data_IF_226242920520
#
_entry.id   IF_226242920520
#
_cell.length_a   1.000
_cell.length_b   1.000
_cell.length_c   1.000
_cell.angle_alpha   90.00
_cell.angle_beta   90.00
_cell.angle_gamma   90.00
#
_symmetry.space_group_name_H-M   'P 1'
#
loop_
_entity.id
_entity.type
_entity.pdbx_description
1 polymer ?
#
# COMPACT_ATOMS: atom_id res chain seq x y z
N UNK A 1 -6.02 -6.59 13.84
CA UNK A 1 -6.56 -5.97 14.97
C UNK A 1 -5.25 -4.79 14.62
N UNK A 2 -6.09 -3.28 14.51
CA UNK A 2 -5.93 -2.00 14.52
C UNK A 2 -5.46 -1.83 15.97
N UNK A 3 -4.17 -0.94 16.26
CA UNK A 3 -4.02 -0.45 17.62
C UNK A 3 -4.83 0.29 17.88
N UNK A 4 -5.37 -0.14 18.98
CA UNK A 4 -6.49 0.40 19.93
C UNK A 4 -5.75 1.86 20.13
N UNK A 5 -6.42 3.22 20.06
CA UNK A 5 -5.81 4.49 20.58
C UNK A 5 -6.12 4.24 21.83
N UNK A 6 -4.74 5.15 22.56
CA UNK A 6 -4.84 5.02 24.10
C UNK A 6 -5.06 7.03 24.04
N UNK A 7 -6.01 7.61 24.42
CA UNK A 7 -6.19 8.68 24.90
C UNK A 7 -5.10 9.19 25.46
N UNK A 8 -4.62 10.19 25.07
CA UNK A 8 -3.35 11.23 26.30
C UNK A 8 -3.96 12.72 26.35
N UNK A 9 -3.54 13.22 27.27
CA UNK A 9 -3.94 14.24 28.10
C UNK A 9 -3.52 15.59 26.92
N UNK A 10 -4.40 16.80 27.25
CA UNK A 10 -4.06 17.69 26.87
C UNK A 10 -2.95 19.10 26.71
N UNK A 11 -1.77 19.19 25.93
CA UNK A 11 -1.26 19.96 25.63
C UNK A 11 -1.95 20.63 24.05
N UNK A 12 -1.70 22.02 23.94
CA UNK A 12 -2.27 23.19 22.77
C UNK A 12 -2.55 22.47 21.48
N UNK A 13 -3.60 22.74 21.20
CA UNK A 13 -4.37 22.97 20.27
C UNK A 13 -4.00 22.78 18.70
N UNK A 14 -2.16 22.50 18.04
CA UNK A 14 -1.99 22.16 17.13
C UNK A 14 -2.90 20.44 16.39
N UNK A 15 -3.56 20.88 15.12
CA UNK A 15 -4.63 19.77 15.12
C UNK A 15 -3.38 18.63 14.63
N UNK A 16 -2.70 17.76 15.51
CA UNK A 16 -1.68 16.47 14.77
C UNK A 16 -2.53 16.03 14.07
N UNK A 17 -2.26 16.37 12.99
CA UNK A 17 -2.86 14.75 12.15
C UNK A 17 -0.97 14.00 11.38
N UNK A 18 -1.13 12.88 11.62
CA UNK A 18 -0.41 11.90 10.87
C UNK A 18 -0.78 11.43 9.81
N UNK A 19 -0.29 11.55 8.62
CA UNK A 19 -0.26 11.50 6.96
C UNK A 19 0.01 9.71 7.28
N UNK A 20 -1.29 8.97 6.95
CA UNK A 20 -0.49 7.38 6.57
C UNK A 20 -1.11 6.71 5.55
N UNK A 21 0.21 6.06 5.16
CA UNK A 21 -0.16 5.81 4.06
C UNK A 21 -0.99 4.57 4.05
N UNK A 22 -1.65 3.91 3.07
CA UNK A 22 -2.62 3.16 2.64
C UNK A 22 -2.08 2.01 2.01
N UNK A 23 -1.81 0.91 2.66
CA UNK A 23 -0.97 -0.13 2.30
C UNK A 23 -1.91 -0.98 1.39
N UNK A 24 -1.24 -2.07 0.43
CA UNK A 24 -2.02 -2.64 -0.79
C UNK A 24 -2.51 -3.81 0.78
N UNK A 25 -3.49 -4.91 0.07
CA UNK A 25 -4.11 -5.61 0.88
C UNK A 25 -2.29 -7.06 1.02
N UNK A 26 -1.60 -7.18 0.13
CA UNK A 26 -0.25 -7.94 0.89
C UNK A 26 0.52 -7.14 1.21
N UNK A 27 0.49 -5.90 1.86
CA UNK A 27 1.48 -5.08 2.70
C UNK A 27 0.86 -5.21 4.04
N UNK A 28 -0.96 -5.20 3.77
CA UNK A 28 -1.50 -5.22 5.24
C UNK A 28 -1.49 -6.43 5.72
N UNK A 29 -1.71 -7.78 4.96
CA UNK A 29 -1.99 -9.18 5.46
C UNK A 29 -1.18 -9.31 6.78
N UNK A 30 -2.17 -10.51 7.23
CA UNK A 30 -1.28 -11.18 8.74
C UNK A 30 -0.20 -12.20 7.84
N UNK A 31 0.53 -12.58 8.75
CA UNK A 31 1.71 -13.09 8.38
C UNK A 31 0.92 -15.10 8.43
N UNK A 32 0.29 -15.19 7.49
CA UNK A 32 -0.46 -16.83 6.94
C UNK A 32 1.39 -17.76 7.38
N UNK A 33 0.49 -19.14 7.43
CA UNK A 33 1.60 -20.07 7.79
C UNK A 33 1.07 -21.20 7.19
N UNK A 34 2.26 -21.51 6.99
CA UNK A 34 2.12 -23.25 5.74
C UNK A 34 2.87 -24.62 6.87
N UNK A 35 1.99 -25.96 7.24
CA UNK A 35 2.56 -26.48 8.06
C UNK A 35 3.51 -27.34 6.69
N UNK A 36 5.00 -27.46 6.80
CA UNK A 36 5.98 -28.07 6.66
C UNK A 36 6.93 -29.18 7.60
N UNK A 37 7.23 -30.19 7.19
CA UNK A 37 8.42 -31.15 7.35
C UNK A 37 9.92 -30.81 7.55
N UNK A 38 10.29 -30.51 8.66
CA UNK A 38 11.65 -30.04 8.80
C UNK A 38 11.93 -31.36 9.83
N UNK A 39 13.87 -31.92 9.20
CA UNK A 39 14.47 -32.51 9.95
C UNK A 39 16.07 -31.70 10.64
N UNK A 40 16.69 -32.52 11.58
CA UNK A 40 18.13 -31.99 12.28
C UNK A 40 18.62 -32.77 11.09
N UNK A 41 19.84 -31.83 11.28
CA UNK A 41 20.78 -32.54 9.89
C UNK A 41 22.31 -33.03 11.36
N UNK A 42 22.07 -34.47 11.27
CA UNK A 42 22.87 -35.28 11.82
C UNK A 42 24.61 -34.77 11.75
N UNK A 43 24.57 -34.77 10.55
CA UNK A 43 26.28 -34.86 9.68
C UNK A 43 26.21 -33.18 9.08
N UNK A 44 26.80 -32.49 9.83
CA UNK A 44 26.95 -31.28 9.30
C UNK A 44 28.19 -30.76 7.68
N UNK A 45 28.51 -31.71 7.61
CA UNK A 45 29.40 -32.02 6.23
C UNK A 45 28.74 -32.27 4.89
N UNK A 46 27.69 -32.77 5.17
CA UNK A 46 26.54 -33.28 4.30
C UNK A 46 25.71 -31.88 4.01
N UNK A 47 25.00 -30.94 4.81
CA UNK A 47 24.32 -30.18 4.40
C UNK A 47 24.29 -29.73 2.99
N UNK A 48 25.34 -28.90 2.21
CA UNK A 48 25.45 -28.73 0.92
C UNK A 48 24.45 -29.76 -0.04
N UNK A 49 24.83 -30.95 0.11
CA UNK A 49 24.40 -32.37 -0.31
C UNK A 49 22.74 -32.41 -0.34
N UNK A 50 22.68 -32.53 0.91
CA UNK A 50 21.19 -32.67 1.68
C UNK A 50 20.34 -31.77 0.91
N UNK A 51 21.02 -30.27 0.81
CA UNK A 51 19.73 -28.83 0.58
C UNK A 51 19.78 -29.00 -0.88
N UNK A 52 20.83 -29.38 -1.72
CA UNK A 52 20.80 -29.52 -3.26
C UNK A 52 19.71 -30.75 -3.39
N UNK A 53 19.84 -32.00 -2.74
CA UNK A 53 19.31 -32.95 -3.62
C UNK A 53 17.55 -32.96 -2.92
N UNK A 54 17.54 -32.33 -1.51
CA UNK A 54 15.98 -31.87 -1.56
C UNK A 54 15.22 -30.69 -2.27
N UNK A 55 16.15 -30.02 -3.12
CA UNK A 55 15.72 -29.06 -3.64
C UNK A 55 15.28 -29.89 -4.79
N UNK A 56 15.49 -30.86 -5.76
CA UNK A 56 15.33 -31.15 -6.91
C UNK A 56 14.19 -32.32 -6.73
N UNK A 57 14.00 -32.93 -5.82
CA UNK A 57 13.00 -33.73 -5.08
C UNK A 57 11.83 -33.01 -4.51
N UNK A 58 11.78 -31.89 -3.55
CA UNK A 58 10.66 -31.36 -3.03
C UNK A 58 11.30 -29.89 -3.48
N UNK A 59 11.12 -29.47 -4.83
CA UNK A 59 11.41 -27.69 -4.56
C UNK A 59 10.19 -26.84 -3.61
N UNK A 60 10.59 -26.08 -3.76
CA UNK A 60 9.45 -25.01 -2.79
C UNK A 60 9.06 -23.63 -3.63
N UNK A 61 8.49 -23.91 -4.65
CA UNK A 61 7.98 -23.13 -5.43
C UNK A 61 7.16 -21.63 -4.82
N UNK A 62 7.74 -20.67 -5.03
CA UNK A 62 7.03 -19.53 -4.67
C UNK A 62 7.19 -19.28 -2.89
N UNK A 63 8.63 -19.81 -2.90
CA UNK A 63 9.05 -19.65 -1.39
C UNK A 63 10.31 -19.72 -1.70
N UNK A 64 10.66 -18.58 -2.11
CA UNK A 64 12.33 -18.15 -2.15
C UNK A 64 12.81 -17.22 -1.40
N UNK A 65 11.98 -16.68 -0.72
CA UNK A 65 12.18 -16.03 0.34
C UNK A 65 12.83 -16.89 2.37
N UNK A 66 12.35 -18.35 2.02
CA UNK A 66 12.67 -19.08 3.38
C UNK A 66 13.91 -19.51 2.64
N UNK A 67 14.82 -19.59 4.04
CA UNK A 67 15.89 -19.79 4.26
C UNK A 67 15.92 -21.48 4.62
N UNK A 68 16.38 -22.65 3.79
CA UNK A 68 15.98 -23.81 3.57
C UNK A 68 16.67 -24.53 4.75
N UNK A 69 17.47 -23.58 5.33
CA UNK A 69 18.46 -24.54 6.67
C UNK A 69 18.12 -23.54 7.36
N UNK A 70 18.10 -23.65 8.68
CA UNK A 70 18.17 -22.97 10.13
C UNK A 70 19.52 -23.51 10.87
N UNK A 71 19.69 -22.64 11.78
CA UNK A 71 20.01 -23.18 13.11
C UNK A 71 19.36 -23.39 14.05
N UNK A 72 19.71 -24.85 14.77
CA UNK A 72 19.00 -25.06 15.62
C UNK A 72 18.51 -24.13 16.81
N UNK A 73 17.19 -24.29 17.65
CA UNK A 73 16.65 -22.87 18.68
C UNK A 73 17.40 -23.61 20.05
N UNK A 74 17.52 -24.96 19.82
CA UNK A 74 18.10 -25.39 21.21
C UNK A 74 19.82 -25.43 21.39
N UNK A 75 20.47 -24.99 21.90
CA UNK A 75 21.78 -24.54 21.93
C UNK A 75 22.42 -25.88 22.03
N UNK A 76 21.47 -27.37 22.99
CA UNK A 76 22.36 -28.18 24.07
C UNK A 76 22.05 -29.35 23.17
N UNK A 77 21.10 -29.03 22.17
CA UNK A 77 21.44 -30.10 20.62
C UNK A 77 22.74 -30.61 20.43
N UNK A 78 22.96 -31.73 20.20
CA UNK A 78 24.37 -32.49 19.45
C UNK A 78 24.30 -31.63 17.74
N UNK A 79 23.03 -31.36 17.15
CA UNK A 79 22.75 -31.00 15.64
C UNK A 79 22.39 -29.69 15.66
N UNK A 80 23.36 -28.97 15.49
CA UNK A 80 23.57 -27.54 15.36
C UNK A 80 22.41 -26.92 13.99
N UNK A 81 21.76 -27.59 13.19
CA UNK A 81 21.24 -27.38 11.88
C UNK A 81 20.33 -28.21 11.71
N UNK A 82 18.90 -27.24 11.06
CA UNK A 82 17.77 -27.99 10.96
C UNK A 82 17.91 -27.65 9.62
N UNK A 83 16.54 -28.25 8.31
CA UNK A 83 16.55 -28.14 7.23
C UNK A 83 15.28 -28.94 6.62
N UNK A 84 14.40 -27.81 6.00
CA UNK A 84 12.92 -28.47 5.63
C UNK A 84 13.07 -29.20 4.46
N UNK A 85 12.47 -30.76 4.91
CA UNK A 85 12.56 -31.51 3.78
C UNK A 85 11.43 -31.30 2.33
N UNK A 86 9.63 -30.80 3.30
CA UNK A 86 9.29 -30.79 1.92
C UNK A 86 8.06 -30.33 2.97
N UNK A 87 6.80 -29.47 1.93
CA UNK A 87 5.69 -28.94 2.50
C UNK A 87 4.83 -30.06 2.95
N UNK A 88 4.03 -30.34 3.87
CA UNK A 88 3.02 -31.14 4.40
C UNK A 88 1.63 -31.77 3.32
N UNK A 89 1.26 -30.78 2.48
CA UNK A 89 1.03 -31.11 1.50
C UNK A 89 1.25 -31.70 -0.19
N UNK A 90 2.30 -31.44 -0.03
CA UNK A 90 3.02 -32.37 -1.13
C UNK A 90 3.64 -34.22 -0.74
N UNK A 91 3.41 -34.35 0.50
CA UNK A 91 2.88 -35.98 0.63
C UNK A 91 1.67 -36.39 1.57
N UNK A 92 1.48 -37.77 0.88
CA UNK A 92 0.47 -38.57 1.24
C UNK A 92 0.50 -39.12 2.84
N UNK A 93 0.42 -38.74 4.11
CA UNK A 93 1.07 -39.35 5.12
C UNK A 93 -0.05 -39.98 5.80
N UNK A 94 -0.96 -41.31 5.82
CA UNK A 94 -2.40 -41.66 6.42
C UNK A 94 -1.60 -41.54 7.76
N UNK A 95 -0.73 -41.44 8.78
CA UNK A 95 -0.72 -40.92 10.12
C UNK A 95 -0.18 -39.90 10.35
N UNK A 96 -0.53 -39.13 10.65
CA UNK A 96 0.16 -37.39 11.25
C UNK A 96 0.99 -37.55 12.37
N UNK A 97 0.64 -38.76 13.24
CA UNK A 97 1.74 -39.30 14.52
C UNK A 97 2.63 -39.81 14.53
N UNK A 98 4.28 -39.56 14.72
CA UNK A 98 6.23 -40.48 14.18
C UNK A 98 5.54 -40.96 12.72
N UNK A 99 5.48 -39.40 12.07
CA UNK A 99 6.16 -39.85 10.08
C UNK A 99 7.52 -39.66 10.42
N UNK A 100 8.12 -40.81 9.51
CA UNK A 100 9.28 -40.87 9.52
C UNK A 100 10.02 -40.62 8.37
N UNK A 101 11.26 -40.48 7.80
CA UNK A 101 12.30 -39.84 7.05
C UNK A 101 11.29 -40.99 5.35
N UNK A 102 11.42 -42.17 6.08
CA UNK A 102 10.96 -43.25 4.93
C UNK A 102 9.97 -43.03 4.37
N UNK A 103 8.87 -42.44 5.17
CA UNK A 103 7.18 -42.00 4.80
C UNK A 103 7.29 -40.84 3.86
N UNK A 104 8.38 -39.89 4.16
CA UNK A 104 8.43 -38.54 3.35
C UNK A 104 9.23 -38.87 2.02
N UNK A 105 10.14 -39.87 2.03
CA UNK A 105 11.33 -40.24 0.85
C UNK A 105 11.19 -41.20 0.32
N UNK A 106 9.92 -41.98 0.78
CA UNK A 106 9.72 -43.26 -0.13
C UNK A 106 10.14 -43.24 -1.60
N UNK A 107 9.63 -42.90 -2.24
CA UNK A 107 9.82 -43.03 -4.24
C UNK A 107 10.74 -42.51 -4.10
N UNK A 108 12.21 -41.78 -3.45
CA UNK A 108 13.06 -41.05 -4.46
C UNK A 108 14.37 -42.17 -4.00
N UNK A 109 15.43 -42.35 -4.79
CA UNK A 109 16.62 -42.36 -4.33
C UNK A 109 17.22 -41.33 -3.40
N UNK A 110 16.87 -41.45 -2.28
CA UNK A 110 17.17 -40.56 -1.59
C UNK A 110 18.29 -41.07 -0.25
N UNK A 111 19.19 -40.95 -0.51
CA UNK A 111 20.21 -41.12 0.61
C UNK A 111 19.97 -40.23 1.70
N UNK A 112 18.84 -40.56 3.01
CA UNK A 112 18.90 -39.82 3.87
C UNK A 112 19.60 -39.73 5.10
N UNK A 113 20.82 -40.27 4.68
CA UNK A 113 21.96 -40.36 5.56
C UNK A 113 22.65 -39.04 6.15
N UNK A 114 22.87 -38.73 7.40
CA UNK A 114 22.81 -37.45 8.05
C UNK A 114 22.05 -36.46 8.04
N UNK A 115 20.22 -37.20 7.98
CA UNK A 115 19.18 -36.42 8.35
C UNK A 115 18.95 -37.45 9.56
N UNK A 116 18.20 -36.64 11.06
CA UNK A 116 17.46 -37.10 11.91
C UNK A 116 16.06 -37.15 11.48
N UNK A 117 15.43 -37.70 12.53
CA UNK A 117 13.91 -37.62 12.57
C UNK A 117 12.86 -36.29 12.24
N UNK A 118 12.23 -36.67 11.37
CA UNK A 118 11.68 -35.29 10.99
C UNK A 118 10.44 -34.97 12.10
N UNK A 119 9.99 -33.61 11.50
CA UNK A 119 8.99 -33.40 12.60
C UNK A 119 8.39 -31.91 12.50
N UNK A 120 6.80 -31.76 12.34
CA UNK A 120 6.17 -30.81 12.05
C UNK A 120 6.63 -28.87 12.49
N UNK A 121 6.43 -28.21 11.20
CA UNK A 121 7.00 -27.02 11.69
C UNK A 121 5.81 -26.34 11.09
N UNK A 122 5.86 -24.91 11.22
CA UNK A 122 4.54 -23.99 10.57
C UNK A 122 6.22 -22.72 9.77
N UNK A 123 5.80 -23.00 8.71
CA UNK A 123 6.92 -21.64 8.07
C UNK A 123 5.93 -20.56 7.07
N UNK A 124 6.43 -18.98 7.23
CA UNK A 124 5.91 -18.40 6.60
C UNK A 124 5.63 -18.43 4.96
N UNK A 125 3.74 -18.47 4.70
CA UNK A 125 3.28 -18.67 3.32
C UNK A 125 3.98 -18.01 2.03
N UNK A 126 4.48 -16.77 3.12
CA UNK A 126 4.24 -15.71 1.55
C UNK A 126 5.77 -14.65 1.74
N UNK A 127 6.30 -14.05 1.14
CA UNK A 127 7.02 -13.19 1.42
C UNK A 127 6.85 -11.75 2.35
N UNK A 128 7.48 -11.40 3.61
CA UNK A 128 7.31 -10.28 4.21
C UNK A 128 7.08 -9.12 3.41
N UNK A 129 6.66 -7.95 2.83
CA UNK A 129 6.60 -6.89 2.16
C UNK A 129 6.84 -5.61 3.38
N UNK A 130 6.36 -5.91 5.02
CA UNK A 130 7.20 -4.77 5.62
C UNK A 130 7.99 -5.33 6.69
N UNK A 131 8.47 -4.30 7.65
CA UNK A 131 9.22 -4.76 8.59
C UNK A 131 8.42 -5.71 9.61
N UNK A 132 7.34 -5.16 10.08
CA UNK A 132 6.27 -5.62 11.19
C UNK A 132 5.60 -6.94 10.48
N UNK A 133 6.12 -6.96 9.06
CA UNK A 133 5.61 -8.85 8.81
C UNK A 133 6.97 -9.75 8.38
N UNK A 134 8.03 -8.72 8.57
CA UNK A 134 9.20 -9.80 8.45
C UNK A 134 9.31 -10.24 10.16
N UNK A 135 9.20 -9.34 11.40
CA UNK A 135 9.58 -9.68 12.23
C UNK A 135 8.41 -10.81 13.00
N UNK A 136 7.21 -10.89 12.36
CA UNK A 136 6.32 -12.32 12.86
C UNK A 136 6.90 -12.97 11.88
N UNK A 137 7.64 -12.82 10.91
CA UNK A 137 7.52 -14.45 10.20
C UNK A 137 8.77 -14.69 10.37
N UNK A 138 9.64 -14.06 10.86
CA UNK A 138 11.11 -14.75 11.18
C UNK A 138 11.66 -15.18 12.57
N UNK A 139 9.96 -15.16 13.22
CA UNK A 139 10.14 -16.03 14.55
C UNK A 139 9.45 -17.49 14.01
N UNK A 140 8.82 -17.58 13.32
CA UNK A 140 8.26 -19.20 12.80
C UNK A 140 9.83 -19.62 11.72
N UNK A 141 10.08 -19.34 10.90
CA UNK A 141 10.99 -19.91 10.23
C UNK A 141 12.40 -18.78 9.76
N UNK A 142 13.01 -18.52 9.56
CA UNK A 142 14.49 -17.73 8.93
C UNK A 142 13.86 -17.62 7.41
N UNK A 143 13.92 -15.89 7.39
CA UNK A 143 12.93 -15.58 6.00
C UNK A 143 13.85 -14.46 4.97
N UNK A 144 13.96 -14.27 4.17
CA UNK A 144 15.18 -13.27 3.58
C UNK A 144 14.14 -12.24 3.73
N UNK A 145 14.34 -11.15 3.50
CA UNK A 145 13.50 -9.61 3.31
C UNK A 145 14.69 -8.62 2.82
N UNK A 146 13.48 -8.13 1.87
CA UNK A 146 14.32 -6.99 1.29
C UNK A 146 13.26 -5.47 1.51
N UNK A 147 14.41 -4.70 2.27
CA UNK A 147 13.49 -3.69 2.81
C UNK A 147 12.83 -2.29 1.73
N UNK A 148 11.42 -2.34 1.31
CA UNK A 148 11.14 -1.01 0.92
C UNK A 148 11.13 -0.03 1.78
N UNK A 149 12.63 0.97 1.75
CA UNK A 149 12.39 2.57 2.63
C UNK A 149 11.64 2.84 2.61
N UNK A 150 10.86 3.43 1.80
CA UNK A 150 9.83 4.47 1.41
C UNK A 150 8.49 3.76 2.54
N UNK A 151 7.96 2.36 2.41
CA UNK A 151 7.25 1.81 3.05
C UNK A 151 7.42 1.87 4.61
N UNK A 152 8.78 1.72 5.12
CA UNK A 152 9.14 1.73 6.28
C UNK A 152 8.73 2.81 6.89
N UNK A 153 9.81 3.95 6.03
CA UNK A 153 9.46 5.41 6.52
C UNK A 153 8.06 5.57 6.82
N UNK A 154 7.18 5.23 6.07
CA UNK A 154 5.79 5.65 5.78
C UNK A 154 5.50 5.26 7.39
N UNK A 155 5.24 3.49 7.37
CA UNK A 155 5.38 2.71 8.79
C UNK A 155 5.59 3.64 9.87
N UNK A 156 6.61 4.10 9.61
CA UNK A 156 7.44 4.74 10.85
C UNK A 156 6.81 6.30 11.24
N UNK A 157 5.75 7.35 10.31
CA UNK A 157 5.52 8.16 9.99
C UNK A 157 6.01 9.38 9.83
N UNK A 158 7.59 8.85 9.11
CA UNK A 158 8.64 9.72 8.53
C UNK A 158 9.26 10.00 7.61
N UNK A 159 7.75 9.65 6.50
CA UNK A 159 7.43 10.01 5.33
C UNK A 159 8.07 11.33 4.84
N UNK A 160 7.43 12.26 5.13
CA UNK A 160 7.25 13.91 5.01
C UNK A 160 7.91 14.51 5.91
N UNK A 161 8.57 15.66 5.98
CA UNK A 161 9.19 16.58 6.79
C UNK A 161 8.36 17.54 7.38
N UNK A 162 8.69 18.25 7.99
CA UNK A 162 8.19 19.08 8.34
C UNK A 162 7.19 20.37 7.77
N UNK A 163 8.54 20.79 6.43
CA UNK A 163 8.12 21.23 5.16
C UNK A 163 7.21 21.10 4.54
N UNK A 164 7.00 19.83 3.83
CA UNK A 164 6.37 19.14 3.23
C UNK A 164 4.88 18.77 4.05
N UNK A 165 4.99 18.48 5.27
CA UNK A 165 3.82 18.19 5.77
C UNK A 165 2.84 19.68 5.98
N UNK A 166 3.56 21.11 6.16
CA UNK A 166 3.40 22.37 6.30
C UNK A 166 2.78 22.82 4.83
N UNK A 167 3.63 22.80 3.79
CA UNK A 167 2.45 22.37 2.52
C UNK A 167 1.28 21.97 2.01
N UNK A 168 1.04 20.58 2.64
CA UNK A 168 0.12 19.74 2.44
C UNK A 168 -0.86 20.32 3.54
N UNK A 169 -0.66 20.83 4.52
CA UNK A 169 -1.67 21.33 5.49
C UNK A 169 -2.20 22.98 4.16
N UNK A 170 -1.33 23.60 3.56
CA UNK A 170 -1.86 24.88 2.85
C UNK A 170 -2.57 23.93 1.71
N UNK A 171 -1.98 23.22 1.06
CA UNK A 171 -3.31 22.17 0.06
C UNK A 171 -4.15 21.90 0.23
N UNK A 172 -4.69 21.21 1.25
CA UNK A 172 -6.04 20.94 2.48
C UNK A 172 -6.98 21.80 3.14
N UNK A 173 -6.19 22.94 3.25
CA UNK A 173 -6.58 23.59 3.39
C UNK A 173 -7.22 24.66 2.35
N UNK A 174 -6.90 24.97 1.20
CA UNK A 174 -7.49 25.42 0.16
C UNK A 174 -8.64 24.50 -0.49
N UNK A 175 -8.59 22.88 -0.32
CA UNK A 175 -9.61 22.29 -0.58
C UNK A 175 -10.51 21.98 0.29
N UNK A 176 -10.60 22.58 1.72
CA UNK A 176 -11.28 22.28 2.59
C UNK A 176 -12.25 24.10 2.05
N UNK A 177 -11.71 25.13 2.13
CA UNK A 177 -12.59 26.57 1.74
C UNK A 177 -13.09 26.01 0.27
N UNK A 178 -12.79 25.31 -0.65
CA UNK A 178 -13.42 25.34 -1.69
C UNK A 178 -15.07 24.42 -1.43
N UNK A 179 -14.58 23.11 -0.72
CA UNK A 179 -15.46 22.65 0.40
C UNK A 179 -16.59 23.20 0.88
N UNK A 180 -16.39 24.29 1.83
CA UNK A 180 -17.38 25.55 1.98
C UNK A 180 -17.98 26.09 0.95
N UNK A 181 -16.96 26.87 0.27
CA UNK A 181 -17.74 27.37 -0.22
C UNK A 181 -18.87 26.73 -1.75
N UNK A 182 -18.71 25.38 -2.17
CA UNK A 182 -19.86 24.57 -2.49
C UNK A 182 -20.89 24.17 -1.65
N UNK A 183 -20.79 24.07 -0.28
CA UNK A 183 -21.43 23.69 1.28
C UNK A 183 -22.49 24.88 1.22
N UNK A 184 -21.95 26.43 0.78
CA UNK A 184 -22.96 27.85 1.03
C UNK A 184 -23.68 27.46 -0.35
N UNK A 185 -23.62 27.08 -0.91
CA UNK A 185 -23.94 27.04 -2.62
C UNK A 185 -25.44 25.80 -2.60
N UNK A 186 -25.65 25.41 -0.94
CA UNK A 186 -26.12 24.00 -0.93
C UNK A 186 -25.65 22.82 -1.99
N UNK A 187 -24.33 22.52 -2.36
CA UNK A 187 -23.96 21.65 -2.57
C UNK A 187 -22.92 20.32 -1.52
N UNK A 188 -22.46 19.60 -2.19
CA UNK A 188 -21.92 18.20 -0.81
C UNK A 188 -20.71 18.89 -0.67
N UNK A 189 -20.65 19.34 1.15
CA UNK A 189 -19.54 20.03 1.35
C UNK A 189 -17.60 19.28 0.84
N UNK A 190 -17.90 18.68 0.00
CA UNK A 190 -16.41 18.30 -0.65
C UNK A 190 -15.63 19.06 -1.51
N UNK A 191 -14.21 19.78 -1.50
CA UNK A 191 -13.17 20.46 -2.01
C UNK A 191 -12.10 18.99 -2.37
N UNK A 192 -11.54 19.93 -3.41
CA UNK A 192 -10.00 19.14 -3.77
C UNK A 192 -9.59 20.36 -4.50
N UNK A 193 -8.03 19.67 -4.45
CA UNK A 193 -6.79 20.71 -5.00
C UNK A 193 -6.37 19.66 -6.01
N UNK A 194 -5.37 19.83 -7.28
CA UNK A 194 -4.61 19.35 -7.91
C UNK A 194 -3.21 19.82 -7.46
N UNK A 195 -2.42 19.46 -7.41
CA UNK A 195 -0.96 20.50 -7.55
C UNK A 195 0.15 19.45 -8.29
N UNK A 196 0.61 20.16 -9.06
CA UNK A 196 1.83 19.87 -9.59
C UNK A 196 3.11 20.02 -8.70
N UNK A 197 3.74 18.15 -8.01
CA UNK A 197 4.69 18.34 -7.06
C UNK A 197 6.13 18.65 -7.82
N UNK A 198 6.08 19.35 -9.16
CA UNK A 198 7.59 19.87 -9.23
C UNK A 198 7.69 21.75 -9.53
N UNK A 199 6.90 22.60 -9.73
CA UNK A 199 6.16 23.74 -9.25
C UNK A 199 5.79 24.51 -8.24
N UNK A 200 5.40 23.56 -7.58
CA UNK A 200 4.45 23.21 -5.56
C UNK A 200 3.44 24.17 -5.85
N UNK A 201 2.70 24.27 -7.63
CA UNK A 201 2.07 24.85 -7.87
C UNK A 201 0.00 24.31 -7.49
N UNK A 202 -0.80 25.22 -7.05
CA UNK A 202 -2.08 24.39 -7.36
C UNK A 202 -2.49 24.54 -8.49
N UNK A 203 -2.90 23.45 -9.38
CA UNK A 203 -3.48 23.81 -11.01
C UNK A 203 -4.56 23.77 -11.00
N UNK A 204 -5.33 22.95 -10.16
CA UNK A 204 -6.46 23.35 -10.05
C UNK A 204 -7.64 22.96 -8.52
N UNK A 205 -8.71 23.79 -8.63
CA UNK A 205 -9.40 23.82 -7.46
C UNK A 205 -10.78 23.66 -7.89
N UNK A 206 -11.22 22.64 -6.64
CA UNK A 206 -12.69 22.59 -6.99
C UNK A 206 -13.58 21.95 -6.17
N UNK A 207 -14.80 22.14 -6.40
CA UNK A 207 -15.57 21.27 -5.33
C UNK A 207 -16.69 20.52 -5.98
N UNK A 208 -17.37 19.70 -5.32
CA UNK A 208 -18.79 18.87 -5.21
C UNK A 208 -20.18 19.92 -6.15
N UNK A 209 -20.21 19.21 -7.17
CA UNK A 209 -21.03 20.19 -7.94
C UNK A 209 -22.42 19.38 -8.73
N UNK A 210 -22.50 17.99 -7.85
CA UNK A 210 -23.62 16.98 -8.53
C UNK A 210 -24.85 17.34 -8.44
N UNK A 211 -25.52 18.58 -7.25
CA UNK A 211 -27.05 19.09 -7.24
C UNK A 211 -26.93 19.67 -8.13
N UNK A 212 -25.91 20.65 -9.08
CA UNK A 212 -25.50 21.40 -10.56
C UNK A 212 -26.20 20.82 -11.21
N UNK A 213 -25.69 20.57 -12.81
CA UNK A 213 -26.38 20.52 -13.90
C UNK A 213 -25.94 18.29 -14.03
N UNK A 214 -24.80 17.80 -12.98
CA UNK A 214 -24.83 16.24 -13.67
C UNK A 214 -24.32 15.92 -11.94
N UNK A 215 -24.95 14.90 -11.93
CA UNK A 215 -25.02 13.79 -10.98
C UNK A 215 -23.47 13.55 -10.35
N UNK A 216 -22.74 13.52 -11.57
CA UNK A 216 -20.93 13.02 -11.25
C UNK A 216 -19.96 13.83 -11.32
N UNK A 217 -20.14 14.80 -10.96
CA UNK A 217 -19.30 16.43 -10.65
C UNK A 217 -19.43 16.48 -9.10
N UNK A 218 -18.33 14.98 -8.92
CA UNK A 218 -17.80 15.14 -7.59
C UNK A 218 -16.16 16.15 -8.17
N UNK A 219 -16.15 16.50 -6.36
CA UNK A 219 -15.04 17.54 -6.62
C UNK A 219 -13.51 17.04 -7.51
N UNK A 220 -13.34 15.48 -7.50
CA UNK A 220 -12.49 15.07 -8.35
C UNK A 220 -12.53 14.96 -9.74
N UNK A 221 -13.74 14.90 -10.40
CA UNK A 221 -14.03 14.82 -11.67
C UNK A 221 -14.24 16.22 -11.98
N UNK A 222 -14.37 17.35 -11.11
CA UNK A 222 -14.49 18.68 -11.74
C UNK A 222 -12.70 18.87 -11.44
N UNK A 223 -12.12 18.52 -10.73
CA UNK A 223 -10.62 19.41 -10.91
C UNK A 223 -9.98 18.26 -12.29
N UNK A 224 -10.55 17.37 -12.50
CA UNK A 224 -9.63 16.91 -13.47
C UNK A 224 -10.20 17.24 -14.49
N UNK A 225 -11.36 17.70 -14.93
CA UNK A 225 -12.26 18.33 -15.99
C UNK A 225 -11.28 19.60 -16.36
N UNK A 226 -11.55 20.93 -15.52
CA UNK A 226 -10.86 21.60 -15.20
C UNK A 226 -9.30 21.94 -15.62
N UNK A 227 -8.28 20.27 -14.99
CA UNK A 227 -6.83 20.51 -15.89
C UNK A 227 -7.00 20.20 -17.30
N UNK A 228 -8.07 18.95 -17.84
CA UNK A 228 -8.16 19.02 -18.96
C UNK A 228 -8.65 20.43 -19.99
N UNK A 229 -9.80 21.28 -19.33
CA UNK A 229 -9.72 22.56 -19.95
C UNK A 229 -8.62 23.31 -19.77
N UNK A 230 -7.28 22.88 -19.36
CA UNK A 230 -6.66 24.03 -18.96
C UNK A 230 -5.38 23.38 -20.01
N UNK A 231 -5.88 22.30 -20.46
CA UNK A 231 -4.84 21.80 -21.76
C UNK A 231 -5.34 21.69 -23.01
N UNK A 232 -6.61 22.43 -23.17
CA UNK A 232 -7.00 22.22 -24.72
C UNK A 232 -8.36 21.46 -24.53
N UNK A 233 -8.21 20.50 -24.04
CA UNK A 233 -9.60 19.95 -23.85
C UNK A 233 -10.71 19.86 -22.77
N UNK A 234 -11.25 18.83 -22.00
CA UNK A 234 -12.42 19.22 -21.16
C UNK A 234 -13.70 19.36 -21.52
N UNK A 235 -14.45 19.09 -20.74
CA UNK A 235 -16.10 19.38 -21.36
C UNK A 235 -17.14 20.24 -20.22
N UNK A 236 -16.73 20.47 -19.60
CA UNK A 236 -17.84 21.21 -18.81
C UNK A 236 -17.56 22.54 -18.76
N UNK A 237 -19.04 23.89 -18.19
CA UNK A 237 -18.25 25.21 -17.66
C UNK A 237 -18.47 24.97 -15.95
N UNK A 238 -17.79 25.72 -15.56
CA UNK A 238 -17.89 25.86 -14.04
C UNK A 238 -17.73 27.38 -13.61
N UNK A 239 -17.79 27.93 -14.54
CA UNK A 239 -17.79 29.55 -14.48
C UNK A 239 -19.12 30.04 -13.20
N UNK A 240 -19.82 29.35 -13.17
CA UNK A 240 -21.12 29.66 -12.08
C UNK A 240 -20.64 29.14 -10.84
N UNK A 241 -19.53 28.63 -10.72
CA UNK A 241 -19.23 28.28 -9.20
C UNK A 241 -17.48 28.93 -8.84
N UNK A 242 -17.50 30.59 -8.44
CA UNK A 242 -16.74 30.85 -8.40
C UNK A 242 -15.40 30.57 -7.46
N UNK A 243 -15.40 29.20 -6.55
CA UNK A 243 -14.23 28.38 -6.07
C UNK A 243 -13.47 27.55 -6.65
N UNK A 244 -14.61 26.84 -8.12
CA UNK A 244 -13.97 25.89 -9.79
C UNK A 244 -13.21 26.36 -9.97
N UNK A 245 -11.40 26.55 -10.36
CA UNK A 245 -10.65 27.15 -11.17
C UNK A 245 -9.10 26.63 -11.68
N UNK A 246 -9.04 26.77 -12.46
CA UNK A 246 -7.90 26.31 -13.22
C UNK A 246 -6.75 27.75 -13.09
N UNK A 247 -5.74 27.41 -12.66
CA UNK A 247 -4.47 28.20 -12.54
C UNK A 247 -3.59 27.85 -13.80
N UNK A 248 -4.02 28.88 -15.02
CA UNK A 248 -3.25 29.17 -15.73
C UNK A 248 -1.57 29.31 -15.68
N UNK A 249 -0.24 28.42 -15.32
CA UNK A 249 0.68 28.59 -15.07
C UNK A 249 1.42 29.47 -16.41
N UNK A 250 2.31 30.28 -16.41
CA UNK A 250 2.73 30.51 -17.73
C UNK A 250 3.95 29.25 -18.29
N UNK A 251 4.16 28.42 -16.95
CA UNK A 251 5.24 27.42 -16.94
C UNK A 251 4.15 26.44 -17.83
N UNK A 252 2.90 26.06 -17.69
CA UNK A 252 2.34 25.19 -18.75
C UNK A 252 3.16 25.56 -20.12
N UNK A 253 3.21 26.18 -20.34
CA UNK A 253 3.69 27.13 -21.87
C UNK A 253 4.72 26.63 -22.46
N UNK A 254 5.85 26.80 -20.90
CA UNK A 254 7.11 25.54 -21.28
C UNK A 254 7.23 24.53 -21.02
N UNK A 255 6.73 23.74 -19.90
CA UNK A 255 6.61 22.73 -19.93
C UNK A 255 5.95 21.67 -21.31
N UNK A 256 5.29 22.04 -21.79
CA UNK A 256 4.66 21.43 -23.27
C UNK A 256 6.18 21.38 -24.06
N UNK A 257 7.26 22.58 -23.74
CA UNK A 257 7.85 22.85 -25.20
C UNK A 257 9.06 22.52 -24.67
N UNK A 258 9.72 22.06 -23.08
CA UNK A 258 10.83 21.52 -22.53
C UNK A 258 11.20 19.98 -22.27
N UNK A 259 10.12 18.60 -22.84
CA UNK A 259 10.01 17.64 -22.43
C UNK A 259 9.79 17.28 -24.28
N UNK A 260 11.13 16.32 -24.93
CA UNK A 260 11.03 16.34 -26.31
C UNK A 260 9.89 15.54 -26.59
N UNK A 261 9.00 15.00 -26.26
CA UNK A 261 8.21 13.70 -26.23
C UNK A 261 6.80 13.99 -25.71
N UNK A 262 5.73 14.13 -26.47
CA UNK A 262 4.36 14.18 -26.47
C UNK A 262 3.48 15.37 -25.62
N UNK A 263 2.27 15.71 -26.21
CA UNK A 263 1.36 16.63 -25.33
C UNK A 263 1.22 15.89 -23.60
N UNK A 264 0.85 16.81 -23.27
CA UNK A 264 0.17 16.75 -21.70
C UNK A 264 -1.10 15.99 -21.65
N UNK A 265 -0.88 14.56 -20.54
CA UNK A 265 -2.25 13.94 -20.29
C UNK A 265 -2.38 14.71 -19.35
N UNK A 266 -3.41 15.30 -19.29
CA UNK A 266 -4.13 15.16 -18.08
C UNK A 266 -3.77 15.68 -16.45
N UNK A 267 -3.66 14.91 -15.83
CA UNK A 267 -2.90 14.84 -14.33
C UNK A 267 -1.60 14.13 -13.97
N UNK A 268 -1.28 13.80 -15.59
CA UNK A 268 0.26 12.74 -15.29
C UNK A 268 0.94 13.63 -14.24
N UNK A 269 1.30 12.82 -13.45
CA UNK A 269 2.25 13.06 -12.31
C UNK A 269 1.86 14.33 -11.02
N UNK A 270 1.23 14.42 -11.39
CA UNK A 270 0.30 15.44 -10.24
C UNK A 270 -0.53 14.90 -9.18
N UNK A 271 -0.41 15.84 -7.65
CA UNK A 271 -0.82 15.30 -6.44
C UNK A 271 -1.98 15.81 -6.47
N UNK A 272 -3.13 15.18 -5.90
CA UNK A 272 -4.56 15.49 -5.76
C UNK A 272 -4.75 15.36 -4.09
N UNK A 273 -5.19 17.08 -3.38
CA UNK A 273 -5.82 16.79 -1.49
C UNK A 273 -7.16 17.11 -2.05
N UNK A 274 -7.99 16.19 -1.31
CA UNK A 274 -9.10 15.88 -1.10
C UNK A 274 -9.91 15.67 0.23
N UNK A 275 -10.42 16.68 0.79
CA UNK A 275 -11.13 16.20 2.22
C UNK A 275 -12.01 14.83 2.10
N UNK A 276 -12.47 14.51 1.73
CA UNK A 276 -12.81 13.36 1.74
C UNK A 276 -12.41 12.14 0.93
N UNK A 277 -12.37 10.81 1.09
CA UNK A 277 -12.33 10.06 0.31
C UNK A 277 -13.14 9.82 -0.81
N UNK A 278 -12.10 9.72 -1.87
CA UNK A 278 -12.76 8.99 -3.38
C UNK A 278 -13.42 7.77 -3.17
N UNK A 279 -14.61 8.20 -4.05
CA UNK A 279 -15.43 6.78 -4.22
C UNK A 279 -14.87 6.20 -5.61
N UNK A 280 -15.55 4.82 -5.94
CA UNK A 280 -14.83 4.06 -6.68
C UNK A 280 -15.21 4.77 -7.98
N UNK A 281 -15.56 5.81 -8.52
CA UNK A 281 -15.97 6.28 -9.84
C UNK A 281 -14.52 7.25 -9.59
N UNK A 282 -14.86 8.11 -8.69
CA UNK A 282 -13.27 9.03 -8.83
C UNK A 282 -11.89 8.44 -8.78
N UNK A 283 -11.93 7.21 -7.52
CA UNK A 283 -10.72 6.40 -8.02
C UNK A 283 -10.23 5.78 -9.70
N UNK A 284 -11.44 5.80 -9.91
CA UNK A 284 -10.89 5.22 -11.07
C UNK A 284 -10.69 6.03 -12.43
N UNK A 285 -11.46 7.45 -12.16
CA UNK A 285 -10.97 8.79 -13.21
C UNK A 285 -9.43 8.80 -12.68
N UNK A 286 -8.64 8.78 -11.64
CA UNK A 286 -7.69 9.01 -11.32
C UNK A 286 -6.29 8.15 -11.83
N UNK A 287 -7.07 6.66 -11.93
CA UNK A 287 -6.18 5.40 -12.82
C UNK A 287 -5.86 5.90 -14.01
N UNK A 288 -7.00 6.46 -14.25
CA UNK A 288 -7.29 7.01 -16.18
C UNK A 288 -6.35 8.19 -16.42
N UNK A 289 -6.04 9.40 -15.17
CA UNK A 289 -5.89 10.52 -15.46
C UNK A 289 -3.92 10.57 -14.75
N UNK A 290 -3.69 9.70 -14.18
CA UNK A 290 -2.54 9.13 -14.12
C UNK A 290 -1.67 9.94 -13.42
N UNK A 291 -2.80 9.92 -12.10
CA UNK A 291 -2.49 10.78 -10.71
C UNK A 291 -1.42 10.03 -10.38
N UNK A 292 -0.29 10.91 -9.52
CA UNK A 292 0.85 10.24 -9.25
C UNK A 292 0.94 10.16 -7.49
N UNK A 293 -0.14 10.94 -6.65
CA UNK A 293 -0.34 10.69 -5.21
C UNK A 293 -1.80 11.43 -4.87
N UNK A 294 -1.95 10.94 -3.84
CA UNK A 294 -3.37 11.19 -3.37
C UNK A 294 -3.53 11.11 -1.68
N UNK A 295 -3.92 12.48 -1.40
CA UNK A 295 -3.64 12.86 -0.24
C UNK A 295 -5.13 13.22 0.09
N UNK A 296 -5.48 12.30 1.53
CA UNK A 296 -7.05 12.50 1.49
C UNK A 296 -7.50 12.66 3.08
N UNK A 297 -8.42 14.23 3.57
CA UNK A 297 -8.49 14.07 4.71
C UNK A 297 -9.55 12.91 5.67
N UNK A 298 -10.84 12.68 5.56
CA UNK A 298 -11.93 12.26 5.91
C UNK A 298 -12.08 11.26 5.18
N UNK A 299 -12.18 9.90 5.98
CA UNK A 299 -12.76 8.67 5.17
C UNK A 299 -14.25 8.41 4.58
N UNK A 300 -14.59 7.89 3.90
CA UNK A 300 -16.16 7.58 3.09
C UNK A 300 -16.66 6.78 3.45
N UNK A 301 -17.76 6.38 3.44
CA UNK A 301 -18.45 5.12 3.58
C UNK A 301 -18.47 4.23 2.07
N UNK A 302 -18.16 5.17 0.86
CA UNK A 302 -18.42 4.84 -0.29
C UNK A 302 -16.65 4.13 -0.75
N UNK A 303 -15.91 5.06 -0.21
CA UNK A 303 -14.28 5.17 -0.19
C UNK A 303 -13.21 4.03 -0.69
N UNK A 304 -12.96 4.17 -2.21
CA UNK A 304 -11.97 3.33 -3.18
C UNK A 304 -10.98 2.94 -2.82
N UNK A 305 -10.42 4.18 -1.95
CA UNK A 305 -8.94 4.04 -2.06
C UNK A 305 -8.48 3.84 -0.83
N UNK A 306 -9.10 3.25 0.50
CA UNK A 306 -8.77 2.37 1.69
C UNK A 306 -10.16 1.98 2.69
N UNK A 307 -11.04 2.28 2.33
CA UNK A 307 -12.29 2.16 2.85
C UNK A 307 -13.24 1.06 2.70
N UNK A 308 -13.28 0.81 1.76
CA UNK A 308 -13.86 -0.86 0.90
C UNK A 308 -12.86 -0.89 -0.32
N UNK A 309 -12.62 -0.32 -0.89
CA UNK A 309 -11.39 -0.86 -1.99
C UNK A 309 -10.23 -0.11 -1.45
N UNK A 310 -9.77 -0.49 -2.66
CA UNK A 310 -8.06 -0.51 -3.00
C UNK A 310 -7.69 -0.22 -4.40
N UNK A 311 -8.37 1.00 -4.97
CA UNK A 311 -8.19 0.79 -6.53
C UNK A 311 -7.00 1.38 -7.30
N UNK A 312 -6.53 2.12 -5.81
CA UNK A 312 -5.02 2.45 -6.30
C UNK A 312 -3.75 1.45 -6.31
N UNK A 313 -4.04 0.64 -5.99
CA UNK A 313 -2.88 -0.76 -5.65
C UNK A 313 -3.27 -2.15 -6.40
N UNK A 314 -4.60 -1.90 -7.54
CA UNK A 314 -4.88 -3.62 -7.97
C UNK A 314 -3.99 -3.90 -9.23
N UNK A 315 -3.31 -4.89 -9.14
CA UNK A 315 -2.72 -5.66 -9.82
C UNK A 315 -3.04 -5.70 -11.41
N UNK A 316 -4.33 -5.70 -11.52
CA UNK A 316 -4.66 -5.89 -13.05
C UNK A 316 -5.31 -4.70 -13.69
N UNK A 317 -5.06 -3.31 -12.74
CA UNK A 317 -4.87 -2.00 -13.39
C UNK A 317 -3.93 -1.57 -14.32
N UNK A 318 -4.10 -1.17 -15.40
CA UNK A 318 -2.83 -0.02 -16.10
C UNK A 318 -1.99 0.54 -15.54
N UNK A 319 -2.44 1.74 -14.52
CA UNK A 319 -1.67 2.67 -13.31
C UNK A 319 -2.03 2.56 -12.05
N UNK A 320 -1.17 2.70 -11.08
CA UNK A 320 -1.16 2.74 -9.58
C UNK A 320 -0.22 3.62 -9.16
N UNK A 321 -0.90 4.13 -8.16
CA UNK A 321 -0.73 5.72 -7.52
C UNK A 321 -0.50 5.55 -5.82
N UNK A 322 0.15 6.18 -5.12
CA UNK A 322 0.53 6.58 -3.96
C UNK A 322 -0.74 7.00 -3.20
N UNK A 323 -1.06 6.88 -2.37
CA UNK A 323 -2.61 6.83 -1.36
C UNK A 323 -2.26 7.47 0.27
N UNK A 324 -2.31 8.54 0.66
CA UNK A 324 -2.14 8.52 1.98
C UNK A 324 -3.50 9.39 2.31
N UNK A 325 -3.81 8.75 4.36
CA UNK A 325 -4.61 9.48 4.33
C UNK A 325 -4.69 10.05 5.97
N UNK A 326 -5.55 11.00 6.25
CA UNK A 326 -5.57 11.89 7.55
C UNK A 326 -4.95 13.45 7.51
N UNK A 327 -4.66 13.91 6.13
CA UNK A 327 -4.23 14.82 6.20
C UNK A 327 -5.38 15.96 6.66
N UNK A 328 -5.24 17.12 7.81
CA UNK A 328 -6.37 17.63 8.25
C UNK A 328 -7.57 16.82 8.85
N UNK A 329 -7.64 15.84 9.53
CA UNK A 329 -8.31 14.85 9.41
C UNK A 329 -9.53 15.49 10.13
N UNK A 330 -9.48 16.18 10.97
CA UNK A 330 -10.27 17.25 12.20
C UNK A 330 -11.45 18.07 11.33
N UNK A 331 -10.18 18.93 10.58
CA UNK A 331 -11.26 19.74 10.09
C UNK A 331 -11.72 19.84 9.00
N UNK A 332 -11.80 18.30 7.89
CA UNK A 332 -12.33 17.46 6.94
C UNK A 332 -13.47 17.18 7.28
N UNK A 333 -13.12 16.68 8.67
CA UNK A 333 -14.14 15.63 9.44
C UNK A 333 -15.64 17.01 9.27
N UNK A 334 -14.88 18.01 10.56
CA UNK A 334 -15.83 18.87 10.41
C UNK A 334 -16.97 19.47 9.27
N UNK A 335 -16.25 19.11 7.91
CA UNK A 335 -17.43 19.50 7.03
C UNK A 335 -18.64 18.98 6.87
N UNK A 336 -18.74 17.64 7.67
CA UNK A 336 -19.77 16.68 7.78
C UNK A 336 -20.94 16.33 8.98
N UNK A 337 -20.33 16.89 9.66
CA UNK A 337 -20.71 16.78 11.07
C UNK A 337 -22.08 17.67 10.97
N UNK A 338 -23.25 17.34 10.94
CA UNK A 338 -24.72 18.17 11.48
C UNK A 338 -24.68 19.07 12.76
#
# INVERSE_FOLDING_TARGET
MEPQAKRRKEMDKYDTWDVLPVLSDEQSRDTELLPAYAAPIIEKRQTSRLVKELSLIYPLPGLQHIKRVRACKDKSTPHPLEVIVCLARDVQVIDRKGVTLTDLLRSQSFDSSGLGEPFLVKIPANPPLTRPQFEKASKHWPTSFHEDKQVTSALRGQLFTADQKAKMQEYMAAAVEAAKSGGEMGMDAVGAVIVDPESEQIVAVGHDCKRGSHPLHHAVMVCIDLVACGQGGGTYNYEKYPACRFSSSESFRNACYAKETGQPYICTGYDLYVTREPCVMCAMALVHSRINRVFSGAPSADGALGTKYKIHCQKYLNHNFEVFNGVMLNACEALFKK
#
